data_IF_758137926405
#
_entry.id   IF_758137926405
#
_cell.length_a   1.000
_cell.length_b   1.000
_cell.length_c   1.000
_cell.angle_alpha   90.00
_cell.angle_beta   90.00
_cell.angle_gamma   90.00
#
_symmetry.space_group_name_H-M   'P 1'
#
loop_
_entity.id
_entity.type
_entity.pdbx_description
1 polymer ?
#
# COMPACT_ATOMS: atom_id res chain seq x y z
N UNK A 1 -40.28 -2.67 -20.53
CA UNK A 1 -40.47 -2.28 -19.18
C UNK A 1 -38.54 -1.68 -19.16
N UNK A 2 -38.37 -0.52 -19.79
CA UNK A 2 -37.27 0.47 -19.66
C UNK A 2 -36.98 0.71 -18.57
N UNK A 3 -36.36 -0.03 -17.82
CA UNK A 3 -35.55 0.51 -16.33
C UNK A 3 -34.71 1.47 -16.35
N UNK A 4 -35.69 2.36 -16.44
CA UNK A 4 -34.60 3.86 -16.08
C UNK A 4 -34.30 4.19 -15.03
N UNK A 5 -33.01 3.73 -14.39
CA UNK A 5 -31.79 3.66 -13.74
C UNK A 5 -31.15 4.98 -13.22
N UNK A 6 -31.91 5.45 -12.60
CA UNK A 6 -31.64 7.19 -12.52
C UNK A 6 -29.90 6.71 -11.96
N UNK A 7 -29.02 7.42 -13.22
CA UNK A 7 -27.60 7.30 -12.44
C UNK A 7 -26.84 7.43 -10.59
N UNK A 8 -27.44 8.46 -10.54
CA UNK A 8 -27.33 9.41 -9.59
C UNK A 8 -27.88 8.35 -7.98
N UNK A 9 -29.10 7.39 -8.12
CA UNK A 9 -29.43 6.39 -7.03
C UNK A 9 -28.40 5.30 -6.81
N UNK A 10 -27.94 5.15 -8.50
CA UNK A 10 -26.98 3.41 -8.50
C UNK A 10 -26.00 4.44 -7.45
N UNK A 11 -25.53 5.73 -7.54
CA UNK A 11 -24.07 5.62 -6.32
C UNK A 11 -24.34 5.46 -5.15
N UNK A 12 -25.68 5.50 -4.80
CA UNK A 12 -25.68 5.24 -3.55
C UNK A 12 -26.47 3.67 -2.96
N UNK A 13 -26.27 3.12 -4.00
CA UNK A 13 -26.73 2.05 -4.03
C UNK A 13 -25.31 1.12 -3.89
N UNK A 14 -25.42 -0.35 -2.71
CA UNK A 14 -24.41 -0.63 -2.39
C UNK A 14 -24.05 -1.99 -3.50
N UNK A 15 -24.90 -2.27 -4.57
CA UNK A 15 -24.72 -2.85 -6.00
C UNK A 15 -23.74 -2.57 -6.82
N UNK A 16 -24.22 -0.94 -6.95
CA UNK A 16 -24.08 -0.52 -8.64
C UNK A 16 -22.51 0.43 -7.82
N UNK A 17 -21.94 0.19 -6.64
CA UNK A 17 -20.79 0.92 -6.56
C UNK A 17 -19.62 0.19 -7.33
N UNK A 18 -19.41 -0.42 -8.18
CA UNK A 18 -18.58 -1.84 -9.22
C UNK A 18 -18.38 -0.54 -10.16
N UNK A 19 -19.77 -0.14 -10.97
CA UNK A 19 -19.76 0.99 -12.40
C UNK A 19 -19.13 2.07 -11.81
N UNK A 20 -19.49 2.67 -10.60
CA UNK A 20 -19.06 4.01 -10.55
C UNK A 20 -17.78 3.90 -9.58
N UNK A 21 -17.33 2.81 -9.04
CA UNK A 21 -15.48 2.87 -8.83
C UNK A 21 -14.95 3.01 -9.96
N UNK A 22 -15.19 1.89 -10.79
CA UNK A 22 -14.13 1.77 -11.99
C UNK A 22 -14.30 3.29 -13.14
N UNK A 23 -15.56 4.10 -13.08
CA UNK A 23 -15.75 5.02 -14.13
C UNK A 23 -14.98 6.42 -12.67
N UNK A 24 -15.14 6.37 -11.68
CA UNK A 24 -14.86 7.09 -10.61
C UNK A 24 -12.96 6.82 -10.96
N UNK A 25 -12.28 5.86 -11.01
CA UNK A 25 -11.22 5.42 -10.82
C UNK A 25 -10.78 6.01 -12.34
N UNK A 26 -11.19 5.23 -13.44
CA UNK A 26 -10.67 5.69 -14.59
C UNK A 26 -10.89 7.67 -14.79
N UNK A 27 -11.73 7.88 -14.46
CA UNK A 27 -11.98 9.24 -14.49
C UNK A 27 -11.12 10.34 -13.56
N UNK A 28 -10.60 9.47 -12.34
CA UNK A 28 -9.57 9.92 -11.49
C UNK A 28 -8.02 9.68 -11.58
N UNK A 29 -7.86 8.72 -12.45
CA UNK A 29 -6.81 8.49 -13.22
C UNK A 29 -5.94 9.98 -14.90
N UNK A 30 -7.20 9.83 -15.56
CA UNK A 30 -7.10 11.16 -16.64
C UNK A 30 -7.31 12.68 -15.81
N UNK A 31 -8.11 12.70 -14.73
CA UNK A 31 -8.24 14.08 -13.72
C UNK A 31 -7.20 14.17 -13.09
N UNK A 32 -5.82 13.49 -12.75
CA UNK A 32 -5.17 13.50 -11.66
C UNK A 32 -4.41 15.05 -12.03
N UNK A 33 -5.19 15.87 -10.80
CA UNK A 33 -4.42 17.28 -10.55
C UNK A 33 -3.01 16.84 -10.35
N UNK A 34 -2.41 18.45 -10.62
CA UNK A 34 -1.16 18.66 -11.14
C UNK A 34 -0.44 18.56 -9.24
N UNK A 35 -1.21 19.17 -8.42
CA UNK A 35 -0.61 18.97 -7.02
C UNK A 35 0.02 17.57 -6.89
N UNK A 36 -0.68 15.94 -7.00
CA UNK A 36 -0.78 14.68 -6.99
C UNK A 36 0.58 14.30 -7.60
N UNK A 37 0.48 14.80 -9.09
CA UNK A 37 1.97 14.53 -9.76
C UNK A 37 3.27 15.04 -8.62
N UNK A 38 3.03 16.77 -8.15
CA UNK A 38 4.19 17.23 -7.66
C UNK A 38 4.13 15.77 -6.26
N UNK A 39 3.16 15.84 -5.30
CA UNK A 39 2.90 14.95 -4.50
C UNK A 39 4.41 13.67 -4.66
N UNK A 40 3.32 12.73 -5.39
CA UNK A 40 3.90 11.56 -6.19
C UNK A 40 5.86 12.08 -6.75
N UNK A 41 6.10 12.97 -7.46
CA UNK A 41 7.38 13.07 -7.32
C UNK A 41 7.82 13.47 -6.61
N UNK A 42 8.06 14.05 -5.38
CA UNK A 42 8.40 14.62 -4.12
C UNK A 42 8.57 13.27 -3.31
N UNK A 43 7.27 12.56 -3.14
CA UNK A 43 7.28 11.20 -2.61
C UNK A 43 8.59 9.70 -3.42
N UNK A 44 8.66 9.97 -4.55
CA UNK A 44 9.50 9.26 -4.84
C UNK A 44 10.75 9.21 -5.00
N UNK A 45 10.88 10.87 -4.75
CA UNK A 45 12.41 11.17 -4.42
C UNK A 45 12.67 10.50 -3.25
N UNK A 46 12.31 11.10 -2.33
CA UNK A 46 12.23 10.90 -1.25
C UNK A 46 12.87 9.40 -0.74
N UNK A 47 11.75 8.89 -1.52
CA UNK A 47 12.07 7.37 -1.49
C UNK A 47 12.87 6.62 -2.01
N UNK A 48 13.49 7.12 -3.22
CA UNK A 48 14.59 6.91 -3.61
C UNK A 48 15.87 7.11 -3.01
N UNK A 49 16.05 8.17 -2.54
CA UNK A 49 17.19 8.82 -1.39
C UNK A 49 16.98 7.72 -0.14
N UNK A 50 16.02 7.67 0.42
CA UNK A 50 15.96 6.49 2.17
C UNK A 50 16.04 5.41 1.66
N UNK A 51 15.52 4.72 0.43
CA UNK A 51 16.58 3.05 -0.02
C UNK A 51 18.09 3.77 -0.58
N UNK A 52 18.73 4.36 -1.92
CA UNK A 52 19.91 4.59 -1.45
C UNK A 52 20.81 4.45 0.28
N UNK A 53 19.81 5.23 1.21
CA UNK A 53 20.76 5.41 2.48
C UNK A 53 20.67 4.12 3.02
N UNK A 54 19.43 3.20 2.74
CA UNK A 54 20.05 1.83 3.62
C UNK A 54 20.76 1.04 3.02
N UNK A 55 20.82 1.04 1.13
CA UNK A 55 21.81 0.31 1.15
C UNK A 55 23.07 0.47 1.04
N UNK A 56 23.52 1.37 1.70
CA UNK A 56 24.24 2.13 1.89
C UNK A 56 24.96 1.38 3.36
N UNK A 57 23.81 2.20 4.49
CA UNK A 57 24.03 1.64 5.97
C UNK A 57 24.39 -0.13 5.81
N UNK A 58 23.48 -0.66 5.45
CA UNK A 58 23.48 -2.09 5.55
C UNK A 58 24.33 -3.05 4.58
N UNK A 59 24.89 -2.45 3.50
CA UNK A 59 25.72 -2.88 2.57
C UNK A 59 25.27 -3.93 1.84
N UNK A 60 24.28 -3.74 1.20
CA UNK A 60 23.19 -4.60 0.58
C UNK A 60 23.46 -4.52 -0.84
N UNK A 61 23.38 -5.79 -1.56
CA UNK A 61 23.49 -5.67 -2.88
C UNK A 61 22.10 -4.37 -3.34
N UNK A 62 23.01 -3.67 -4.54
CA UNK A 62 22.36 -2.58 -4.80
C UNK A 62 20.92 -3.03 -5.96
N UNK A 63 21.36 -3.98 -7.11
CA UNK A 63 20.73 -4.43 -8.06
C UNK A 63 19.44 -5.27 -7.45
N UNK A 64 20.00 -6.25 -6.54
CA UNK A 64 18.50 -7.20 -5.64
C UNK A 64 17.70 -6.05 -5.10
N UNK A 65 18.20 -4.97 -4.42
CA UNK A 65 16.94 -4.24 -3.69
C UNK A 65 16.83 -3.26 -4.87
N UNK A 66 16.68 -3.07 -5.84
CA UNK A 66 16.00 -2.36 -6.98
C UNK A 66 14.81 -3.17 -7.60
N UNK A 67 15.48 -4.20 -8.31
CA UNK A 67 14.73 -5.52 -8.55
C UNK A 67 13.47 -5.79 -7.65
N UNK A 68 14.17 -5.86 -6.08
CA UNK A 68 12.52 -6.56 -5.22
C UNK A 68 11.89 -5.17 -5.16
N UNK A 69 12.52 -4.16 -5.24
CA UNK A 69 11.72 -2.69 -5.29
C UNK A 69 10.21 -2.39 -6.58
N UNK A 70 11.74 -2.82 -7.33
CA UNK A 70 10.71 -2.72 -9.19
C UNK A 70 9.64 -3.59 -9.22
N UNK A 71 9.52 -5.11 -8.68
CA UNK A 71 9.37 -6.27 -8.85
C UNK A 71 7.68 -5.77 -7.85
N UNK A 72 7.94 -5.27 -7.27
CA UNK A 72 7.20 -4.89 -6.22
C UNK A 72 6.03 -4.24 -6.46
N UNK A 73 6.68 -3.22 -7.42
CA UNK A 73 5.90 -2.06 -7.75
C UNK A 73 4.92 -2.30 -9.30
N UNK A 74 5.52 -3.14 -10.02
CA UNK A 74 4.86 -4.26 -11.06
C UNK A 74 3.66 -4.78 -10.54
N UNK A 75 3.63 -5.11 -9.40
CA UNK A 75 2.37 -5.49 -8.66
C UNK A 75 1.47 -4.52 -8.31
N UNK A 76 1.97 -3.29 -7.35
CA UNK A 76 1.16 -2.61 -7.58
C UNK A 76 0.30 -1.96 -8.65
N UNK A 77 0.82 -1.86 -9.28
CA UNK A 77 0.23 -1.44 -10.87
C UNK A 77 -0.85 -2.23 -11.27
N UNK A 78 -0.80 -3.78 -11.23
CA UNK A 78 -1.41 -5.11 -11.36
C UNK A 78 -2.39 -4.94 -10.64
N UNK A 79 -2.15 -4.82 -9.03
CA UNK A 79 -3.51 -4.70 -8.18
C UNK A 79 -4.29 -3.34 -8.01
N UNK A 80 -3.78 -2.51 -8.98
CA UNK A 80 -4.60 -1.22 -9.55
C UNK A 80 -5.53 -1.50 -10.48
N UNK A 81 -5.15 -1.96 -11.28
CA UNK A 81 -5.84 -2.48 -12.57
C UNK A 81 -6.99 -3.52 -12.37
N UNK A 82 -6.51 -4.47 -11.30
CA UNK A 82 -7.33 -5.72 -11.16
C UNK A 82 -8.63 -4.91 -10.34
N UNK A 83 -8.45 -4.21 -9.26
CA UNK A 83 -9.47 -2.96 -8.36
C UNK A 83 -10.07 -2.68 -9.98
N UNK A 84 -9.92 -2.19 -10.94
CA UNK A 84 -10.61 -1.34 -11.39
C UNK A 84 -11.41 -2.79 -12.31
N UNK A 85 -11.08 -3.67 -12.39
CA UNK A 85 -12.01 -4.71 -12.97
C UNK A 85 -12.91 -5.97 -12.41
N UNK A 86 -12.45 -5.59 -10.66
CA UNK A 86 -13.07 -6.73 -9.87
C UNK A 86 -12.67 -5.79 -8.21
N UNK A 87 -14.17 -5.94 -7.90
CA UNK A 87 -14.52 -5.70 -6.70
C UNK A 87 -13.83 -6.26 -5.46
N UNK A 88 -13.27 -5.40 -4.74
CA UNK A 88 -12.67 -5.77 -3.89
C UNK A 88 -12.54 -5.37 -2.25
N UNK A 89 -12.34 -5.59 -1.24
CA UNK A 89 -12.21 -5.08 0.20
C UNK A 89 -11.52 -3.47 0.35
N UNK A 90 -10.66 -3.40 -0.63
CA UNK A 90 -9.97 -1.80 -1.05
C UNK A 90 -10.92 -1.12 -1.61
N UNK A 91 -11.90 -1.32 -1.84
CA UNK A 91 -12.68 -0.35 -2.85
C UNK A 91 -13.71 0.00 -2.04
N UNK A 92 -14.54 -1.38 -1.01
CA UNK A 92 -15.60 -0.49 0.01
C UNK A 92 -14.42 0.57 1.09
N UNK A 93 -13.13 0.31 1.25
CA UNK A 93 -12.61 1.11 2.44
C UNK A 93 -12.65 2.77 1.78
N UNK A 94 -12.29 2.77 0.18
CA UNK A 94 -12.17 3.95 -0.45
C UNK A 94 -13.44 4.41 -0.52
N UNK A 95 -14.59 3.87 -0.82
CA UNK A 95 -16.45 4.10 -0.40
C UNK A 95 -16.63 4.44 0.70
N UNK A 96 -16.15 3.61 1.94
CA UNK A 96 -16.85 4.50 3.46
C UNK A 96 -15.87 5.49 3.24
N UNK A 97 -14.77 5.25 3.18
CA UNK A 97 -13.71 6.72 3.18
C UNK A 97 -14.17 8.31 2.87
N UNK A 98 -15.05 7.80 1.32
CA UNK A 98 -15.19 8.99 0.41
C UNK A 98 -16.81 9.23 1.06
N UNK A 99 -17.39 8.55 1.26
CA UNK A 99 -18.79 8.56 1.57
C UNK A 99 -19.31 9.34 3.14
N UNK A 100 -17.57 9.54 3.83
CA UNK A 100 -18.20 9.58 5.26
C UNK A 100 -18.13 11.06 5.59
N UNK A 101 -19.45 11.28 6.37
CA UNK A 101 -20.29 12.53 6.27
C UNK A 101 -19.94 12.47 8.26
N UNK A 102 -19.73 13.77 8.15
CA UNK A 102 -19.10 13.64 10.00
C UNK A 102 -20.17 13.71 11.07
N UNK A 103 -21.34 12.98 10.80
CA UNK A 103 -22.51 12.57 11.42
C UNK A 103 -22.63 11.25 11.35
N UNK A 104 -21.90 10.37 10.48
CA UNK A 104 -21.63 9.11 10.60
C UNK A 104 -21.32 8.05 11.61
N UNK A 105 -20.76 8.64 12.69
CA UNK A 105 -19.55 8.44 13.30
C UNK A 105 -19.60 7.12 14.06
N UNK A 106 -20.79 6.35 13.52
CA UNK A 106 -20.57 5.16 14.19
C UNK A 106 -19.96 3.61 13.70
N UNK A 107 -20.13 3.69 12.16
CA UNK A 107 -20.11 2.55 11.37
C UNK A 107 -18.51 2.94 10.73
N UNK A 108 -17.74 3.90 11.23
CA UNK A 108 -16.36 4.30 10.22
C UNK A 108 -15.46 3.61 11.58
N UNK A 109 -15.84 3.62 12.61
CA UNK A 109 -15.31 3.48 13.83
C UNK A 109 -14.71 1.68 13.87
N UNK A 110 -14.95 1.06 13.43
CA UNK A 110 -14.35 0.10 13.23
C UNK A 110 -13.60 -0.68 12.14
N UNK A 111 -13.31 0.66 11.32
CA UNK A 111 -12.03 0.08 10.19
C UNK A 111 -11.37 1.02 10.05
N UNK A 112 -10.05 0.92 10.85
CA UNK A 112 -8.84 2.03 10.37
C UNK A 112 -8.69 2.09 9.24
N UNK A 113 -8.57 1.47 7.79
CA UNK A 113 -8.41 1.78 6.82
C UNK A 113 -8.87 2.82 6.40
N UNK A 114 -10.46 2.81 6.18
CA UNK A 114 -11.47 4.06 5.64
C UNK A 114 -11.30 5.03 6.13
N UNK A 115 -10.89 5.14 7.27
CA UNK A 115 -10.43 6.34 8.66
C UNK A 115 -8.89 7.08 7.81
N UNK A 116 -8.05 5.99 7.73
CA UNK A 116 -6.82 6.56 7.08
C UNK A 116 -7.34 7.08 5.40
N UNK A 117 -8.01 6.38 4.88
CA UNK A 117 -8.04 6.74 3.34
C UNK A 117 -9.15 8.17 3.38
N UNK A 118 -10.05 8.31 4.27
CA UNK A 118 -10.55 9.86 4.51
C UNK A 118 -9.77 10.70 4.61
N UNK A 119 -8.68 10.06 6.08
CA UNK A 119 -7.75 11.90 5.76
C UNK A 119 -6.84 11.71 4.60
N UNK A 120 -6.25 11.05 3.79
CA UNK A 120 -5.55 11.17 2.83
C UNK A 120 -6.24 12.13 1.53
N UNK A 121 -7.91 11.61 1.26
CA UNK A 121 -8.83 11.94 0.35
C UNK A 121 -8.83 13.49 1.07
N UNK A 122 -9.30 13.98 2.38
CA UNK A 122 -10.03 15.32 2.53
C UNK A 122 -8.87 15.89 2.76
N UNK A 123 -7.44 15.59 3.96
CA UNK A 123 -6.43 16.87 3.92
C UNK A 123 -5.53 16.45 2.66
N UNK A 124 -5.13 16.11 1.84
CA UNK A 124 -4.21 15.94 0.83
C UNK A 124 -4.98 15.70 -0.23
N UNK A 125 -6.44 15.65 -0.57
CA UNK A 125 -7.01 15.64 -1.57
C UNK A 125 -6.39 14.46 -2.71
N UNK A 126 -6.02 13.39 -2.20
CA UNK A 126 -5.40 12.32 -3.03
C UNK A 126 -6.59 11.79 -4.12
N UNK A 127 -6.38 10.88 -4.63
CA UNK A 127 -7.20 10.13 -5.74
C UNK A 127 -6.56 8.96 -5.16
N UNK A 128 -7.69 7.93 -5.87
CA UNK A 128 -7.75 6.35 -5.66
C UNK A 128 -6.13 6.02 -6.46
N UNK A 129 -5.76 5.91 -7.25
CA UNK A 129 -4.22 5.86 -7.71
C UNK A 129 -2.92 6.15 -7.01
N UNK A 130 -3.15 7.30 -6.17
CA UNK A 130 -2.63 8.04 -5.72
C UNK A 130 -1.61 7.55 -4.27
N UNK A 131 -3.24 7.46 -3.63
CA UNK A 131 -3.02 6.51 -2.65
C UNK A 131 -2.62 4.83 -2.85
N UNK A 132 -2.99 3.97 -4.07
CA UNK A 132 -2.43 2.80 -4.20
C UNK A 132 -0.80 3.34 -4.34
N UNK A 133 -0.33 4.27 -5.19
CA UNK A 133 0.96 4.17 -4.91
C UNK A 133 1.78 4.53 -3.68
N UNK A 134 1.22 5.79 -2.77
CA UNK A 134 1.36 6.01 -1.64
C UNK A 134 1.58 4.67 -0.30
N UNK A 135 0.31 3.85 -0.72
CA UNK A 135 0.32 3.11 0.75
C UNK A 135 1.44 1.60 0.16
N UNK A 136 1.45 1.52 -1.18
CA UNK A 136 2.47 0.58 -1.44
C UNK A 136 3.69 0.77 -1.20
N UNK A 137 3.96 1.88 -0.86
CA UNK A 137 5.50 2.71 -0.26
C UNK A 137 5.72 1.73 1.15
N UNK A 138 4.44 1.61 1.81
CA UNK A 138 4.72 1.01 3.25
C UNK A 138 4.89 -1.20 3.39
N UNK A 139 4.32 -1.28 1.73
CA UNK A 139 4.67 -3.11 1.58
C UNK A 139 6.02 -2.77 1.05
N UNK A 140 6.55 -2.24 -0.09
CA UNK A 140 7.54 -1.84 -0.30
C UNK A 140 8.98 -2.01 1.14
N UNK A 141 8.62 -1.31 1.65
CA UNK A 141 9.68 -1.02 3.23
C UNK A 141 9.28 -1.75 4.06
N UNK A 142 8.42 -2.70 4.08
CA UNK A 142 8.30 -4.16 4.77
C UNK A 142 8.74 -4.82 3.98
N UNK A 143 8.91 -5.35 3.10
CA UNK A 143 10.03 -6.00 2.04
C UNK A 143 11.28 -6.26 2.16
N UNK A 144 11.63 -4.83 1.81
CA UNK A 144 13.12 -4.00 2.25
C UNK A 144 13.55 -4.54 3.50
N UNK A 145 12.62 -4.37 4.53
CA UNK A 145 13.57 -4.73 5.97
C UNK A 145 13.47 -6.23 6.48
N UNK A 146 12.50 -7.10 5.78
CA UNK A 146 12.64 -8.11 5.86
C UNK A 146 13.45 -9.09 4.87
N UNK A 147 13.93 -8.52 3.96
CA UNK A 147 15.17 -8.80 2.93
C UNK A 147 16.45 -8.46 3.94
N UNK A 148 16.33 -7.22 4.73
CA UNK A 148 17.62 -7.40 5.15
C UNK A 148 18.00 -7.92 6.47
N UNK A 149 16.60 -8.22 7.05
CA UNK A 149 16.55 -9.10 8.76
C UNK A 149 16.62 -10.51 8.14
N UNK A 150 16.36 -10.98 7.29
CA UNK A 150 16.48 -12.42 6.87
C UNK A 150 18.26 -12.72 6.11
N UNK A 151 18.43 -11.94 5.10
CA UNK A 151 19.80 -12.22 4.70
C UNK A 151 20.80 -12.13 5.93
N UNK A 152 20.62 -11.52 6.88
CA UNK A 152 21.39 -11.30 8.17
C UNK A 152 21.34 -12.25 9.16
N UNK A 153 20.13 -12.86 8.98
CA UNK A 153 20.09 -14.05 9.98
C UNK A 153 20.28 -15.36 9.48
N UNK A 154 20.19 -15.59 8.36
CA UNK A 154 20.66 -16.82 7.22
C UNK A 154 22.02 -16.95 6.64
N UNK A 155 22.38 -15.41 6.81
CA UNK A 155 24.09 -15.17 6.77
C UNK A 155 24.68 -16.42 7.95
N UNK A 156 24.24 -16.26 9.18
CA UNK A 156 24.91 -17.28 10.48
C UNK A 156 24.44 -18.17 10.00
N UNK A 157 23.75 -18.94 9.65
CA UNK A 157 23.48 -20.68 9.29
C UNK A 157 23.99 -20.93 8.08
N UNK A 158 24.97 -19.85 7.09
CA UNK A 158 25.71 -20.71 6.22
C UNK A 158 24.01 -20.81 4.40
N UNK A 159 23.01 -20.43 4.74
CA UNK A 159 21.76 -20.36 3.36
C UNK A 159 22.03 -19.79 2.65
N UNK A 160 21.96 -19.89 1.67
CA UNK A 160 21.85 -19.31 0.11
C UNK A 160 21.35 -18.63 0.25
N UNK A 161 21.92 -17.12 0.40
CA UNK A 161 21.14 -15.95 0.00
C UNK A 161 20.16 -15.67 -0.92
N UNK A 162 20.36 -16.49 -2.21
CA UNK A 162 19.41 -16.84 -3.77
C UNK A 162 18.22 -17.31 -3.62
N UNK A 163 18.04 -18.02 -2.46
CA UNK A 163 17.00 -19.18 -1.83
C UNK A 163 16.39 -17.93 -1.55
N UNK A 164 16.40 -16.85 -0.66
CA UNK A 164 15.74 -16.41 0.35
C UNK A 164 15.44 -15.28 -0.53
N UNK A 165 15.62 -14.85 -1.38
CA UNK A 165 15.79 -13.95 -2.33
C UNK A 165 14.75 -14.03 -3.61
N UNK A 166 14.78 -15.86 -3.92
CA UNK A 166 13.35 -16.57 -4.39
C UNK A 166 12.11 -16.39 -3.96
N UNK A 167 12.49 -16.60 -2.61
CA UNK A 167 11.08 -16.42 -1.86
C UNK A 167 9.90 -15.23 -1.54
N UNK A 168 11.38 -14.27 -0.98
CA UNK A 168 10.59 -12.99 -1.22
C UNK A 168 9.81 -12.39 -2.70
N UNK A 169 10.42 -12.83 -3.60
CA UNK A 169 9.85 -13.05 -5.23
C UNK A 169 8.37 -13.37 -5.02
N UNK A 170 7.55 -14.02 -4.29
CA UNK A 170 7.07 -15.24 -4.67
C UNK A 170 5.50 -14.02 -4.82
N UNK A 171 4.86 -14.49 -6.22
CA UNK A 171 4.05 -13.35 -6.71
C UNK A 171 2.97 -13.38 -6.02
N UNK A 172 2.62 -14.00 -4.95
CA UNK A 172 0.66 -14.06 -4.12
C UNK A 172 1.03 -12.84 -3.25
N UNK A 173 2.54 -12.86 -2.68
CA UNK A 173 2.88 -11.82 -1.63
C UNK A 173 2.81 -10.40 -2.13
N UNK A 174 3.94 -10.35 -3.18
CA UNK A 174 3.85 -9.01 -3.72
C UNK A 174 2.17 -8.85 -3.92
N UNK A 175 1.76 -9.53 -4.51
CA UNK A 175 0.12 -8.99 -4.83
C UNK A 175 -1.28 -8.69 -4.21
N UNK A 176 -0.88 -9.31 -2.81
CA UNK A 176 -1.86 -9.30 -1.86
C UNK A 176 -1.67 -7.61 -1.03
N UNK A 177 -0.28 -7.99 -0.96
CA UNK A 177 0.36 -7.12 -0.24
C UNK A 177 0.42 -5.50 -1.08
N UNK A 178 -0.35 -5.29 -2.11
CA UNK A 178 -0.06 -4.43 -3.08
C UNK A 178 -1.05 -3.43 -2.90
N UNK A 179 -2.49 -4.26 -2.17
CA UNK A 179 -3.65 -3.72 -2.13
C UNK A 179 -3.83 -2.27 -0.76
N UNK A 180 -4.15 -1.46 -1.47
CA UNK A 180 -4.53 -0.48 -0.32
C UNK A 180 -5.64 -0.50 0.91
N UNK A 181 -4.59 -1.80 1.61
CA UNK A 181 -5.08 -2.40 2.90
C UNK A 181 -4.26 -2.57 3.65
N UNK A 182 -5.38 -3.28 4.97
CA UNK A 182 -4.79 -3.64 6.56
C UNK A 182 -3.24 -4.63 5.66
N UNK A 183 -3.08 -5.40 4.81
CA UNK A 183 -1.89 -6.32 4.64
C UNK A 183 -0.57 -5.53 4.06
N UNK A 184 -0.84 -3.75 3.79
CA UNK A 184 0.40 -3.63 3.51
C UNK A 184 0.86 -3.14 4.69
N UNK A 185 0.31 -2.34 5.03
CA UNK A 185 0.70 -2.01 7.04
C UNK A 185 1.57 -3.18 7.62
N UNK A 186 0.48 -4.19 7.68
CA UNK A 186 0.80 -5.04 8.36
C UNK A 186 1.93 -5.75 7.79
N UNK A 187 2.51 -5.76 6.00
CA UNK A 187 3.86 -6.48 5.91
C UNK A 187 4.93 -5.24 6.67
N UNK A 188 4.60 -4.06 6.70
CA UNK A 188 6.06 -3.05 6.94
C UNK A 188 5.84 -3.35 8.43
N UNK A 189 5.10 -3.16 9.45
CA UNK A 189 5.33 -3.45 10.36
C UNK A 189 5.45 -4.73 10.84
N UNK A 190 5.48 -6.01 10.45
CA UNK A 190 6.42 -7.31 10.27
C UNK A 190 7.88 -6.94 10.10
N UNK A 191 8.04 -6.62 8.91
CA UNK A 191 9.18 -6.25 8.31
C UNK A 191 10.18 -5.75 9.42
N UNK A 192 9.89 -4.43 9.89
CA UNK A 192 10.60 -3.71 11.25
C UNK A 192 10.47 -4.35 12.27
N UNK A 193 9.55 -4.95 12.98
CA UNK A 193 10.10 -6.18 13.77
C UNK A 193 10.96 -6.98 13.61
N UNK A 194 10.84 -7.98 12.45
CA UNK A 194 12.68 -8.61 12.26
C UNK A 194 13.65 -7.98 12.30
N UNK A 195 13.77 -6.62 12.05
CA UNK A 195 14.37 -5.64 12.00
C UNK A 195 14.70 -5.17 13.31
N UNK A 196 14.11 -4.84 13.97
CA UNK A 196 14.13 -4.73 15.52
C UNK A 196 15.00 -6.17 16.34
N UNK A 197 14.65 -7.23 15.61
CA UNK A 197 15.22 -8.05 16.32
C UNK A 197 16.95 -8.48 16.27
N UNK A 198 17.03 -7.97 15.14
CA UNK A 198 18.58 -7.42 14.25
C UNK A 198 19.42 -6.59 14.95
N UNK A 199 18.47 -5.10 15.04
CA UNK A 199 19.33 -4.01 15.57
C UNK A 199 19.14 -3.70 17.03
N UNK A 200 18.61 -4.45 17.74
CA UNK A 200 17.85 -3.90 18.66
C UNK A 200 17.43 -3.04 19.84
N UNK A 201 16.89 -1.85 18.98
CA UNK A 201 17.00 -1.07 18.93
C UNK A 201 15.11 -0.51 19.07
N UNK A 202 14.78 -0.47 20.08
CA UNK A 202 13.23 -0.34 20.73
C UNK A 202 12.29 0.55 20.10
N UNK A 203 12.86 2.06 19.01
CA UNK A 203 12.07 2.41 18.61
C UNK A 203 11.39 2.02 16.77
N UNK A 204 12.33 0.88 16.78
CA UNK A 204 11.50 -0.25 15.42
C UNK A 204 10.02 -1.15 16.02
N UNK A 205 10.63 -1.41 17.40
CA UNK A 205 9.62 -2.21 17.76
C UNK A 205 8.39 -1.67 18.25
N UNK A 206 8.20 -0.18 18.63
CA UNK A 206 7.27 0.53 19.48
C UNK A 206 6.88 0.98 17.84
N UNK A 207 7.07 1.68 16.69
CA UNK A 207 6.58 1.69 15.38
C UNK A 207 5.89 0.23 14.99
N UNK A 208 6.81 -0.98 15.12
CA UNK A 208 5.95 -1.89 14.44
C UNK A 208 4.61 -2.53 15.44
N UNK A 209 4.50 -2.18 16.88
CA UNK A 209 3.16 -2.19 17.36
C UNK A 209 2.11 -1.16 17.02
N UNK A 210 2.59 -0.30 17.12
CA UNK A 210 1.74 1.01 16.62
C UNK A 210 0.65 0.49 15.11
N UNK A 211 2.09 0.31 14.46
CA UNK A 211 1.22 -0.10 12.74
C UNK A 211 0.74 -1.81 12.72
N UNK A 212 0.66 -2.70 13.60
CA UNK A 212 -0.13 -3.49 14.11
C UNK A 212 -1.77 -3.02 14.80
N UNK A 213 -1.91 -2.59 15.30
CA UNK A 213 -2.91 -1.81 15.39
C UNK A 213 -3.82 -0.80 14.95
N UNK A 214 -3.12 -0.34 13.63
CA UNK A 214 -3.68 0.40 12.95
C UNK A 214 -4.67 -0.21 11.59
#
# INVERSE_FOLDING_TARGET
>A
MEINLNLEEIFVSDNLKIIDTGGLIVNNILDMRLHEFFFISIYFILFIFFVKFIIKSEKLNKNKVYFLISYHYFFIILAYVYSLLYVNDTDSFFQQAYLFNENDDIQMANNNMSIINHYLIYIFNLHYFTIFIFLGFFSSMGFLFLFISFSKILSKFQVNKNLLFGILLFPSWHFFTSFPGKDSIFLLSIGLFFFYLIKKNSFYLIISIILIYL
#
